data_IF_061098341213
#
_entry.id   IF_061098341213
#
_cell.length_a   1.000
_cell.length_b   1.000
_cell.length_c   1.000
_cell.angle_alpha   90.00
_cell.angle_beta   90.00
_cell.angle_gamma   90.00
#
_symmetry.space_group_name_H-M   'P 1'
#
loop_
_entity.id
_entity.type
_entity.pdbx_description
1 polymer ?
#
# COMPACT_ATOMS: atom_id res chain seq x y z
N UNK A 1 5.02 2.39 17.12
CA UNK A 1 3.97 2.88 16.28
C UNK A 1 3.32 1.54 16.35
N UNK A 2 2.65 0.67 17.04
CA UNK A 2 1.48 -0.17 17.21
C UNK A 2 0.67 -0.80 16.23
N UNK A 3 0.98 -1.92 16.06
CA UNK A 3 0.25 -2.47 14.54
C UNK A 3 -0.40 -4.23 15.20
N UNK A 4 -1.59 -4.43 15.54
CA UNK A 4 -2.47 -5.74 16.06
C UNK A 4 -1.60 -6.58 15.55
N UNK A 5 -1.71 -7.58 14.55
CA UNK A 5 -0.97 -8.29 13.83
C UNK A 5 -0.02 -8.17 12.45
N UNK A 6 1.01 -8.15 12.85
CA UNK A 6 1.69 -8.28 11.54
C UNK A 6 1.21 -9.12 10.48
N UNK A 7 0.31 -9.84 10.38
CA UNK A 7 -0.01 -10.85 9.43
C UNK A 7 -1.28 -10.47 9.07
N UNK A 8 -1.80 -9.17 9.18
CA UNK A 8 -2.73 -9.29 8.75
C UNK A 8 -3.05 -8.85 7.18
N UNK A 9 -3.71 -8.49 6.56
CA UNK A 9 -3.63 -8.35 4.90
C UNK A 9 -4.10 -6.97 4.46
N UNK A 10 -3.55 -5.89 4.09
CA UNK A 10 -3.72 -4.57 3.78
C UNK A 10 -4.07 -4.46 2.07
N UNK A 11 -4.88 -3.86 2.13
CA UNK A 11 -4.84 -3.71 0.44
C UNK A 11 -4.49 -1.80 -0.29
N UNK A 12 -4.05 -1.50 -1.50
CA UNK A 12 -3.58 -0.14 -1.55
C UNK A 12 -4.39 -0.32 -3.06
N UNK A 13 -4.02 1.20 -3.54
CA UNK A 13 -4.37 1.96 -4.56
C UNK A 13 -2.91 2.83 -4.89
N UNK A 14 -2.14 2.68 -6.01
CA UNK A 14 -1.65 4.11 -6.07
C UNK A 14 -2.22 5.45 -6.40
N UNK A 15 -1.46 6.40 -6.37
CA UNK A 15 -2.79 7.61 -6.42
C UNK A 15 -2.48 8.27 -7.56
N UNK A 16 -1.56 7.84 -8.82
CA UNK A 16 -2.10 7.42 -9.82
C UNK A 16 -3.12 7.02 -10.53
N UNK A 17 -3.11 5.45 -10.14
CA UNK A 17 -3.97 4.94 -10.94
C UNK A 17 -5.68 5.01 -10.33
N UNK A 18 -5.25 5.85 -9.27
CA UNK A 18 -6.56 6.37 -8.66
C UNK A 18 -7.16 7.59 -9.55
N UNK A 19 -6.32 8.09 -10.00
CA UNK A 19 -6.38 9.54 -10.69
C UNK A 19 -7.09 8.53 -12.56
N UNK A 20 -6.77 8.02 -13.01
CA UNK A 20 -6.91 7.56 -14.05
C UNK A 20 -8.27 6.46 -13.97
N UNK A 21 -8.53 6.21 -12.59
CA UNK A 21 -9.76 5.46 -12.34
C UNK A 21 -10.85 6.64 -12.63
N UNK A 22 -10.82 7.66 -11.74
CA UNK A 22 -11.82 8.54 -11.44
C UNK A 22 -12.15 9.37 -12.86
N UNK A 23 -10.73 9.57 -13.81
CA UNK A 23 -10.94 10.22 -15.28
C UNK A 23 -11.90 9.06 -16.31
N UNK A 24 -11.42 7.75 -15.88
CA UNK A 24 -12.63 6.96 -16.67
C UNK A 24 -13.91 7.08 -16.05
N UNK A 25 -13.93 7.12 -14.97
CA UNK A 25 -15.65 7.22 -15.05
C UNK A 25 -16.13 8.42 -15.33
N UNK A 26 -15.38 9.44 -15.60
CA UNK A 26 -16.15 10.65 -15.86
C UNK A 26 -17.20 10.84 -17.01
N UNK A 27 -17.20 10.63 -17.61
CA UNK A 27 -18.21 9.66 -19.15
C UNK A 27 -18.75 8.32 -18.86
N UNK A 28 -18.98 7.43 -17.63
CA UNK A 28 -19.73 6.73 -17.38
C UNK A 28 -20.75 7.39 -16.69
N UNK A 29 -21.41 6.12 -16.99
CA UNK A 29 -23.27 6.72 -16.08
C UNK A 29 -23.43 5.53 -15.06
N UNK A 30 -22.93 6.58 -13.77
CA UNK A 30 -21.93 5.42 -12.24
C UNK A 30 -23.15 6.31 -11.66
N UNK A 31 -24.46 5.25 -10.71
CA UNK A 31 -24.49 5.40 -9.86
C UNK A 31 -24.67 5.04 -8.39
N UNK A 32 -23.83 5.64 -7.53
CA UNK A 32 -23.86 4.76 -6.38
C UNK A 32 -22.56 5.20 -6.10
N UNK A 33 -21.85 4.14 -4.57
CA UNK A 33 -20.53 3.87 -4.28
C UNK A 33 -20.17 2.93 -5.41
N UNK A 34 -18.62 3.13 -5.87
CA UNK A 34 -17.94 2.14 -6.82
C UNK A 34 -16.63 2.37 -5.98
N UNK A 35 -16.05 0.51 -5.28
CA UNK A 35 -14.63 0.77 -4.56
C UNK A 35 -13.52 0.45 -5.97
N UNK A 36 -12.06 0.89 -5.54
CA UNK A 36 -11.45 1.33 -6.15
C UNK A 36 -10.16 0.33 -5.52
N UNK A 37 -9.24 -0.60 -5.88
CA UNK A 37 -7.77 -0.67 -5.30
C UNK A 37 -7.20 -2.18 -6.35
N UNK A 38 -5.85 -1.82 -6.25
CA UNK A 38 -5.12 -2.87 -6.45
C UNK A 38 -5.65 -3.96 -6.29
N UNK A 39 -5.38 -5.02 -7.25
CA UNK A 39 -5.66 -6.21 -7.53
C UNK A 39 -4.63 -7.11 -6.14
N UNK A 40 -5.39 -7.96 -5.23
CA UNK A 40 -4.78 -8.64 -4.24
C UNK A 40 -3.97 -7.86 -2.90
N UNK A 41 -3.31 -8.40 -1.86
CA UNK A 41 -3.27 -7.82 -0.99
C UNK A 41 -1.69 -8.11 -0.32
N UNK A 42 -0.93 -7.13 0.71
CA UNK A 42 0.44 -7.41 1.25
C UNK A 42 -0.18 -7.42 2.73
N UNK A 43 0.95 -7.91 3.64
CA UNK A 43 0.87 -8.16 4.88
C UNK A 43 1.89 -7.24 5.32
N UNK A 44 2.03 -6.89 6.81
CA UNK A 44 2.85 -5.89 6.97
C UNK A 44 4.21 -6.65 7.76
N UNK A 45 3.82 -8.03 7.78
CA UNK A 45 5.02 -8.81 7.93
C UNK A 45 5.96 -9.14 6.56
N UNK A 46 5.32 -8.95 5.29
CA UNK A 46 5.91 -8.71 4.18
C UNK A 46 6.49 -7.94 4.14
N UNK A 47 6.30 -6.77 3.98
CA UNK A 47 6.72 -5.23 4.17
C UNK A 47 7.47 -4.91 4.77
N UNK A 48 7.40 -5.19 6.46
CA UNK A 48 8.79 -5.25 6.96
C UNK A 48 9.75 -6.53 6.76
N UNK A 49 9.69 -7.41 6.03
CA UNK A 49 10.60 -8.54 5.47
C UNK A 49 11.17 -7.66 4.46
N UNK A 50 10.66 -7.14 3.92
CA UNK A 50 11.32 -7.22 2.48
C UNK A 50 12.05 -5.25 2.55
N UNK A 51 11.95 -4.58 3.65
CA UNK A 51 12.67 -3.23 4.20
C UNK A 51 13.69 -4.05 4.84
N UNK A 52 13.38 -4.52 5.95
CA UNK A 52 14.70 -5.78 6.30
C UNK A 52 15.49 -5.91 5.53
N UNK A 53 15.28 -6.83 4.12
CA UNK A 53 16.36 -7.25 3.47
C UNK A 53 17.14 -6.65 2.92
N UNK A 54 15.88 -5.24 2.07
CA UNK A 54 16.70 -3.85 1.82
C UNK A 54 18.10 -2.75 2.42
N UNK A 55 17.74 -2.93 3.40
CA UNK A 55 18.32 -1.86 4.25
C UNK A 55 19.41 -2.90 5.39
N UNK A 56 19.45 -3.72 5.72
CA UNK A 56 20.28 -4.80 6.82
C UNK A 56 19.76 -4.77 8.01
N UNK A 57 18.57 -3.67 8.15
CA UNK A 57 17.94 -3.51 9.54
C UNK A 57 17.30 -4.13 9.92
N UNK A 58 16.92 -4.42 11.35
CA UNK A 58 15.91 -5.46 11.72
C UNK A 58 14.75 -4.52 12.46
N UNK A 59 13.49 -4.97 12.21
CA UNK A 59 12.47 -4.42 13.05
C UNK A 59 12.40 -5.00 14.56
N UNK A 60 12.50 -4.04 15.17
CA UNK A 60 12.42 -4.56 17.00
C UNK A 60 10.28 -4.38 17.01
N UNK A 61 10.05 -5.85 17.20
CA UNK A 61 8.46 -5.67 17.79
C UNK A 61 8.26 -5.60 19.00
N UNK A 62 7.68 -4.64 19.46
CA UNK A 62 7.27 -4.23 21.03
C UNK A 62 5.92 -4.39 20.95
N UNK A 63 4.78 -4.68 21.92
CA UNK A 63 3.54 -4.32 22.04
C UNK A 63 3.29 -2.86 22.83
N UNK A 64 4.35 -2.06 22.95
CA UNK A 64 4.58 -0.59 23.28
C UNK A 64 4.90 0.24 22.10
N UNK A 65 3.75 1.34 21.70
CA UNK A 65 4.02 2.41 21.12
C UNK A 65 2.25 2.77 20.60
N UNK A 66 2.56 3.94 19.76
CA UNK A 66 1.33 4.58 19.15
C UNK A 66 0.34 3.51 18.22
N UNK A 67 -0.34 3.52 18.28
CA UNK A 67 -1.38 2.35 17.38
C UNK A 67 -1.69 3.00 15.77
N UNK A 68 -1.08 2.15 14.85
CA UNK A 68 -0.77 2.53 13.52
C UNK A 68 -2.15 3.41 13.14
N UNK A 69 -2.52 4.42 12.18
CA UNK A 69 -3.46 4.55 11.45
C UNK A 69 -4.63 3.52 10.89
N UNK A 70 -3.86 2.25 10.77
CA UNK A 70 -4.57 1.58 9.74
C UNK A 70 -3.31 0.53 9.66
N UNK A 71 -4.34 -1.10 10.73
CA UNK A 71 -4.00 -1.72 10.98
C UNK A 71 -4.31 -3.28 10.35
N UNK A 72 -5.24 -3.09 9.45
CA UNK A 72 -5.35 -4.22 8.39
C UNK A 72 -6.03 -5.16 9.25
N UNK A 73 -6.93 -6.08 8.43
CA UNK A 73 -7.46 -7.47 8.96
C UNK A 73 -7.22 -8.19 8.05
N UNK A 74 -7.58 -9.53 9.03
CA UNK A 74 -7.22 -11.00 8.66
C UNK A 74 -7.46 -11.35 6.82
N UNK A 75 -8.48 -11.17 6.99
CA UNK A 75 -8.95 -11.60 5.36
C UNK A 75 -9.65 -10.26 4.33
N UNK A 76 -8.52 -9.56 4.03
CA UNK A 76 -9.38 -7.77 3.75
C UNK A 76 -8.60 -8.29 2.37
N UNK A 77 -9.48 -7.54 1.67
CA UNK A 77 -9.97 -7.12 -0.01
C UNK A 77 -11.22 -6.47 -0.55
N UNK A 78 -10.59 -5.29 -1.16
CA UNK A 78 -11.82 -4.49 -1.64
C UNK A 78 -12.19 -4.90 -2.61
N UNK A 79 -13.57 -5.31 -2.60
CA UNK A 79 -14.23 -5.80 -3.96
C UNK A 79 -14.61 -4.93 -5.00
N UNK A 80 -13.82 -5.10 -5.94
CA UNK A 80 -14.17 -4.15 -7.15
C UNK A 80 -14.55 -4.58 -8.58
N UNK A 81 -15.53 -5.50 -8.56
CA UNK A 81 -16.55 -6.54 -9.40
C UNK A 81 -17.19 -5.24 -10.35
N UNK A 82 -17.79 -4.14 -9.38
CA UNK A 82 -18.18 -2.88 -10.02
C UNK A 82 -17.37 -2.91 -11.07
N UNK A 83 -16.05 -2.07 -10.82
CA UNK A 83 -15.46 -1.58 -11.54
C UNK A 83 -15.35 -2.54 -12.57
N UNK A 84 -14.70 -3.39 -12.79
CA UNK A 84 -14.32 -4.65 -13.56
C UNK A 84 -15.61 -4.77 -14.57
N UNK A 85 -16.68 -4.85 -14.15
CA UNK A 85 -17.75 -5.19 -15.00
C UNK A 85 -18.22 -3.65 -15.78
N UNK A 86 -17.40 -2.50 -15.81
CA UNK A 86 -17.83 -1.85 -16.43
C UNK A 86 -16.13 -1.15 -17.79
N UNK A 87 -15.30 -2.10 -17.31
CA UNK A 87 -14.31 -2.46 -18.59
C UNK A 87 -13.17 -1.72 -17.31
N UNK A 88 -12.99 -1.61 -16.44
CA UNK A 88 -11.65 -1.02 -15.64
C UNK A 88 -11.04 -2.26 -14.85
N UNK A 89 -9.35 -2.23 -15.37
CA UNK A 89 -8.86 -3.18 -14.54
C UNK A 89 -7.92 -2.78 -13.90
N UNK A 90 -7.77 -3.04 -12.67
CA UNK A 90 -6.29 -2.80 -11.55
C UNK A 90 -5.74 -3.28 -11.80
N UNK A 91 -4.46 -2.90 -11.41
CA UNK A 91 -3.23 -3.27 -11.88
C UNK A 91 -3.08 -4.34 -10.39
N UNK A 92 -2.06 -5.25 -10.53
CA UNK A 92 -1.91 -6.06 -9.49
C UNK A 92 -1.08 -5.64 -8.56
N UNK A 93 -1.13 -5.39 -7.19
CA UNK A 93 -0.47 -4.96 -6.18
C UNK A 93 0.98 -5.10 -6.08
N UNK A 94 1.43 -6.73 -6.23
CA UNK A 94 2.61 -7.05 -6.35
C UNK A 94 3.91 -6.68 -7.60
N UNK A 95 3.11 -6.27 -8.45
CA UNK A 95 4.08 -5.74 -9.90
C UNK A 95 4.69 -4.37 -9.26
N UNK A 96 4.09 -3.39 -8.20
CA UNK A 96 4.55 -2.28 -8.28
C UNK A 96 5.12 -1.93 -6.49
N UNK A 97 4.52 -2.65 -5.61
CA UNK A 97 4.47 -2.43 -4.53
C UNK A 97 5.88 -2.38 -3.73
N UNK A 98 6.67 -3.02 -4.22
CA UNK A 98 8.22 -3.38 -3.63
C UNK A 98 9.03 -2.11 -4.74
N UNK A 99 8.47 -2.03 -5.73
CA UNK A 99 9.32 -0.51 -6.59
C UNK A 99 8.96 0.73 -5.86
N UNK A 100 7.74 0.83 -5.20
CA UNK A 100 7.40 1.63 -4.21
C UNK A 100 8.02 1.91 -2.75
N UNK A 101 8.16 1.08 -2.35
CA UNK A 101 8.88 0.66 -0.97
C UNK A 101 10.88 1.17 -1.61
N UNK A 102 11.34 0.30 -2.56
CA UNK A 102 12.34 1.16 -2.52
C UNK A 102 12.65 2.61 -2.90
N UNK A 103 12.00 3.27 -3.66
CA UNK A 103 11.74 4.85 -3.69
C UNK A 103 11.71 5.02 -2.71
N UNK A 104 10.86 4.59 -1.43
CA UNK A 104 11.02 5.40 0.02
C UNK A 104 11.94 5.30 0.73
N UNK A 105 12.59 4.06 0.58
CA UNK A 105 14.03 3.91 1.11
C UNK A 105 14.74 4.92 0.84
N UNK A 106 14.97 4.70 -0.72
CA UNK A 106 16.28 5.56 -1.29
C UNK A 106 15.84 7.45 -1.04
N UNK A 107 14.34 7.66 -0.45
CA UNK A 107 14.09 9.13 -0.35
C UNK A 107 14.82 9.11 1.28
N UNK A 108 14.23 8.01 2.12
CA UNK A 108 14.44 8.38 3.42
C UNK A 108 16.20 8.33 3.64
N UNK A 109 16.96 7.62 2.96
CA UNK A 109 18.49 7.72 2.93
C UNK A 109 18.73 8.93 2.33
N UNK A 110 18.02 9.65 1.27
CA UNK A 110 18.66 10.66 0.86
C UNK A 110 18.76 11.95 1.95
N UNK A 111 17.65 11.83 2.51
CA UNK A 111 17.44 12.91 3.97
C UNK A 111 18.35 12.73 5.15
N UNK A 112 18.46 11.17 5.51
CA UNK A 112 19.80 11.24 6.28
C UNK A 112 21.11 11.72 5.84
N UNK A 113 21.36 11.36 4.59
CA UNK A 113 22.61 11.92 3.97
C UNK A 113 22.56 13.54 4.02
N UNK A 114 21.30 14.27 3.69
CA UNK A 114 21.31 15.48 3.85
C UNK A 114 21.57 16.06 5.40
N UNK A 115 21.45 15.52 6.51
CA UNK A 115 21.23 16.21 7.95
C UNK A 115 22.66 15.90 8.28
N UNK A 116 23.50 14.55 7.58
CA UNK A 116 25.11 14.50 8.34
C UNK A 116 25.29 15.65 7.61
N UNK A 117 25.53 16.19 6.46
CA UNK A 117 26.40 17.20 6.01
C UNK A 117 25.47 18.75 7.10
N UNK A 118 24.79 18.48 7.36
CA UNK A 118 24.40 19.93 7.62
C UNK A 118 24.92 19.92 9.19
#
# INVERSE_FOLDING_TARGET
MYIDNIDYQMSYIRSDEAGDFIAYLVDKDVNGAINGSASGTISIREVIGYVEEKTGKCAVLSGNGEEAPYNGEPEYSINTDKAEKMGYHFSNLKDWIYELLDYYIEQVNMEKNHRVIE
#
